data_IF_469286221269
#
_entry.id   IF_469286221269
#
_cell.length_a   1.000
_cell.length_b   1.000
_cell.length_c   1.000
_cell.angle_alpha   90.00
_cell.angle_beta   90.00
_cell.angle_gamma   90.00
#
_symmetry.space_group_name_H-M   'P 1'
#
loop_
_entity.id
_entity.type
_entity.pdbx_description
1 polymer ?
#
# COMPACT_ATOMS: atom_id res chain seq x y z
N UNK A 1 -34.83 51.11 38.92
CA UNK A 1 -35.03 49.99 39.68
C UNK A 1 -34.96 48.58 38.67
N UNK A 2 -34.23 48.01 39.02
CA UNK A 2 -34.11 46.57 39.89
C UNK A 2 -34.26 45.77 38.94
N UNK A 3 -33.83 45.03 37.82
CA UNK A 3 -33.50 43.43 37.60
C UNK A 3 -34.55 42.66 36.81
N UNK A 4 -33.62 41.69 36.12
CA UNK A 4 -34.16 40.54 35.82
C UNK A 4 -33.01 39.56 35.31
N UNK A 5 -32.27 38.46 36.00
CA UNK A 5 -31.37 37.88 35.67
C UNK A 5 -31.65 36.67 35.47
N UNK A 6 -31.49 35.82 34.50
CA UNK A 6 -31.87 34.26 34.17
C UNK A 6 -31.37 33.63 32.91
N UNK A 7 -30.24 33.51 32.73
CA UNK A 7 -28.92 32.61 33.52
C UNK A 7 -29.81 31.14 32.76
N UNK A 8 -29.51 30.41 31.82
CA UNK A 8 -29.54 29.11 31.10
C UNK A 8 -29.40 28.94 29.90
N UNK A 9 -28.73 29.23 28.81
CA UNK A 9 -28.57 28.63 27.63
C UNK A 9 -27.07 27.32 28.30
N UNK A 10 -27.45 26.17 28.85
CA UNK A 10 -27.35 25.05 28.80
C UNK A 10 -27.73 24.61 28.03
N UNK A 11 -26.19 23.49 27.02
CA UNK A 11 -26.24 22.69 26.38
C UNK A 11 -27.14 22.77 25.20
N UNK A 12 -26.67 22.32 23.83
CA UNK A 12 -26.78 20.95 23.03
C UNK A 12 -26.18 21.48 21.76
N UNK A 13 -24.78 20.84 22.02
CA UNK A 13 -24.00 21.13 20.76
C UNK A 13 -22.64 19.52 21.07
N UNK A 14 -23.32 18.66 21.36
CA UNK A 14 -22.72 17.58 21.54
C UNK A 14 -23.35 16.48 21.97
N UNK A 15 -23.39 15.60 20.38
CA UNK A 15 -24.27 13.93 20.67
C UNK A 15 -23.82 13.95 19.13
N UNK A 16 -24.38 14.69 18.06
CA UNK A 16 -24.48 14.00 16.65
C UNK A 16 -23.18 13.85 15.87
N UNK A 17 -22.26 14.53 16.08
CA UNK A 17 -20.83 14.68 15.28
C UNK A 17 -19.87 13.83 16.03
N UNK A 18 -20.00 13.05 17.16
CA UNK A 18 -19.17 11.73 17.58
C UNK A 18 -19.60 10.49 17.04
N UNK A 19 -20.56 10.14 16.79
CA UNK A 19 -21.40 9.34 16.47
C UNK A 19 -20.88 9.06 15.06
N UNK A 20 -20.64 10.09 14.05
CA UNK A 20 -20.26 10.24 12.46
C UNK A 20 -18.78 9.92 12.43
N UNK A 21 -18.32 10.73 13.16
CA UNK A 21 -16.55 10.33 13.67
C UNK A 21 -16.42 8.88 13.80
N UNK A 22 -17.19 8.43 15.17
CA UNK A 22 -16.85 6.94 14.97
C UNK A 22 -17.20 6.09 14.02
N UNK A 23 -18.23 6.25 13.18
CA UNK A 23 -18.35 5.31 12.41
C UNK A 23 -17.20 5.67 10.95
N UNK A 24 -16.67 6.70 11.05
CA UNK A 24 -15.67 6.61 9.91
C UNK A 24 -14.38 6.17 10.35
N UNK A 25 -14.02 6.26 11.71
CA UNK A 25 -13.39 5.36 12.22
C UNK A 25 -13.33 4.13 12.30
N UNK A 26 -14.58 3.58 12.83
CA UNK A 26 -14.62 2.13 12.26
C UNK A 26 -14.17 1.68 10.79
N UNK A 27 -14.88 2.55 10.04
CA UNK A 27 -14.71 2.23 8.77
C UNK A 27 -13.00 1.76 8.13
N UNK A 28 -12.70 2.82 8.64
CA UNK A 28 -11.16 3.58 8.75
C UNK A 28 -10.63 2.06 9.56
N UNK A 29 -11.11 1.58 10.34
CA UNK A 29 -10.34 0.71 11.22
C UNK A 29 -10.81 -1.08 10.43
N UNK A 30 -11.57 -1.27 9.95
CA UNK A 30 -12.27 -2.51 9.13
C UNK A 30 -11.09 -2.42 7.80
N UNK A 31 -10.73 -1.52 7.42
CA UNK A 31 -9.89 -1.83 6.73
C UNK A 31 -8.50 -1.99 6.61
N UNK A 32 -8.19 -1.72 8.07
CA UNK A 32 -7.00 -2.12 8.83
C UNK A 32 -7.06 -3.40 9.21
N UNK A 33 -8.52 -4.12 9.80
CA UNK A 33 -8.68 -5.35 10.46
C UNK A 33 -8.37 -6.58 9.94
N UNK A 34 -7.69 -6.93 8.26
CA UNK A 34 -7.75 -8.30 8.58
C UNK A 34 -5.86 -8.88 8.93
N UNK A 35 -6.14 -8.30 9.97
CA UNK A 35 -4.98 -9.02 11.00
C UNK A 35 -4.15 -10.79 11.02
N UNK A 36 -4.14 -11.15 9.71
CA UNK A 36 -3.62 -12.50 9.35
C UNK A 36 -2.90 -12.11 7.46
N UNK A 37 -2.25 -11.03 7.89
CA UNK A 37 -1.60 -10.36 6.67
C UNK A 37 -0.62 -10.97 5.68
N UNK A 38 -0.82 -11.90 4.97
CA UNK A 38 -0.08 -12.13 3.48
C UNK A 38 0.73 -10.83 3.01
N UNK A 39 2.16 -10.95 2.81
CA UNK A 39 2.38 -9.91 2.26
C UNK A 39 1.22 -9.37 1.02
N UNK A 40 1.10 -8.48 0.44
CA UNK A 40 0.33 -7.79 -0.29
C UNK A 40 0.93 -8.13 -1.27
N UNK A 41 2.26 -7.94 -1.32
CA UNK A 41 2.65 -7.84 -2.61
C UNK A 41 3.80 -9.18 -3.02
N UNK A 42 2.91 -10.35 -2.33
CA UNK A 42 4.31 -11.86 -2.26
C UNK A 42 3.50 -12.26 -3.60
N UNK A 43 4.33 -12.87 -4.38
CA UNK A 43 4.59 -13.19 -5.71
C UNK A 43 5.02 -12.73 -6.65
N UNK A 44 4.50 -13.00 -7.71
CA UNK A 44 5.54 -12.99 -9.24
C UNK A 44 4.46 -11.93 -9.80
N UNK A 45 5.05 -10.64 -10.55
CA UNK A 45 4.41 -9.75 -11.01
C UNK A 45 4.84 -9.28 -12.23
N UNK A 46 4.49 -9.61 -13.42
CA UNK A 46 4.85 -8.80 -14.45
C UNK A 46 4.71 -7.31 -14.75
N UNK A 47 5.88 -6.74 -14.89
CA UNK A 47 5.16 -5.53 -15.70
C UNK A 47 5.36 -5.43 -16.79
N UNK A 48 6.52 -5.74 -17.70
CA UNK A 48 5.99 -5.64 -19.62
C UNK A 48 6.75 -7.28 -19.84
N UNK A 49 6.97 -7.69 -20.95
CA UNK A 49 7.53 -8.50 -22.03
C UNK A 49 8.89 -8.97 -21.61
N UNK A 50 10.05 -7.98 -20.85
CA UNK A 50 11.09 -8.07 -20.03
C UNK A 50 11.30 -8.36 -18.99
N UNK A 51 10.43 -7.60 -17.98
CA UNK A 51 10.63 -7.18 -16.31
C UNK A 51 9.39 -7.82 -15.82
N UNK A 52 9.97 -8.73 -14.90
CA UNK A 52 9.15 -9.45 -13.98
C UNK A 52 9.80 -9.04 -12.83
N UNK A 53 8.98 -9.09 -11.56
CA UNK A 53 9.26 -8.58 -9.91
C UNK A 53 8.99 -9.71 -9.18
N UNK A 54 9.73 -10.11 -8.35
CA UNK A 54 9.40 -11.43 -7.50
C UNK A 54 9.59 -10.70 -5.94
N UNK A 55 8.58 -10.68 -5.55
CA UNK A 55 8.60 -10.80 -3.69
C UNK A 55 8.54 -12.14 -2.84
N UNK A 56 9.27 -12.08 -2.42
CA UNK A 56 9.11 -13.18 -1.32
C UNK A 56 8.06 -13.43 -0.31
N UNK A 57 7.14 -11.95 0.18
CA UNK A 57 6.46 -11.86 1.01
C UNK A 57 7.10 -12.05 3.01
N UNK A 58 8.44 -11.87 2.56
CA UNK A 58 9.13 -11.60 4.16
C UNK A 58 10.35 -10.86 3.83
N UNK A 59 10.46 -9.98 3.01
CA UNK A 59 11.44 -8.59 2.74
C UNK A 59 12.74 -8.66 1.52
N UNK A 60 11.99 -9.82 0.88
CA UNK A 60 13.20 -10.02 -0.03
C UNK A 60 12.63 -10.17 -1.25
N UNK A 61 13.38 -10.03 -2.61
CA UNK A 61 12.36 -10.07 -3.68
C UNK A 61 13.93 -9.58 -5.27
N UNK A 62 13.48 -9.92 -6.33
CA UNK A 62 14.44 -9.94 -7.28
C UNK A 62 13.64 -9.52 -8.50
N UNK A 63 14.24 -8.41 -9.27
CA UNK A 63 14.11 -8.01 -10.35
C UNK A 63 14.49 -8.58 -11.88
N UNK A 64 13.24 -9.39 -12.94
CA UNK A 64 13.69 -10.39 -13.24
C UNK A 64 14.09 -9.87 -14.62
N UNK A 65 15.29 -9.80 -15.45
CA UNK A 65 15.10 -9.23 -16.88
C UNK A 65 15.78 -10.36 -17.59
N UNK A 66 15.78 -10.14 -19.09
CA UNK A 66 15.74 -11.15 -20.31
C UNK A 66 17.49 -11.42 -19.76
N UNK A 67 17.79 -10.55 -19.29
CA UNK A 67 19.52 -10.99 -19.61
C UNK A 67 20.42 -10.57 -18.46
N UNK A 68 19.23 -10.36 -17.17
CA UNK A 68 20.10 -10.19 -15.44
C UNK A 68 19.12 -10.03 -14.60
N UNK A 69 19.45 -10.39 -13.77
CA UNK A 69 18.62 -10.68 -12.41
C UNK A 69 19.28 -9.36 -11.44
N UNK A 70 18.47 -8.89 -10.34
CA UNK A 70 18.53 -7.44 -9.54
C UNK A 70 18.04 -8.17 -8.30
N UNK A 71 18.73 -9.10 -7.59
CA UNK A 71 18.55 -9.07 -5.92
C UNK A 71 17.80 -7.50 -5.48
N UNK A 72 16.87 -7.98 -4.28
CA UNK A 72 16.74 -6.82 -3.90
C UNK A 72 16.37 -6.54 -2.13
N UNK A 73 16.33 -6.02 -1.14
CA UNK A 73 15.24 -5.96 -0.01
C UNK A 73 14.44 -5.10 -0.49
N UNK A 74 13.44 -5.43 0.29
CA UNK A 74 11.85 -4.55 0.30
C UNK A 74 11.50 -4.77 1.87
N UNK A 75 11.17 -3.28 2.05
CA UNK A 75 9.83 -3.00 3.10
C UNK A 75 8.55 -1.94 2.91
N UNK A 76 7.58 -1.99 3.27
CA UNK A 76 6.26 -1.91 3.13
C UNK A 76 6.04 -1.07 4.71
N UNK A 77 6.02 0.40 4.20
CA UNK A 77 5.71 1.33 5.67
C UNK A 77 4.94 2.44 5.30
N UNK A 78 3.96 2.94 5.97
CA UNK A 78 3.28 3.90 5.88
C UNK A 78 2.73 4.40 4.73
N UNK A 79 2.30 3.24 3.57
CA UNK A 79 1.54 2.41 2.46
C UNK A 79 2.33 3.15 1.23
N UNK A 80 3.35 2.87 1.88
CA UNK A 80 4.90 3.39 0.92
C UNK A 80 5.66 1.49 0.90
N UNK A 81 6.22 1.84 -0.31
CA UNK A 81 7.22 0.54 -0.68
C UNK A 81 8.46 0.94 -1.03
N UNK A 82 9.40 0.52 0.24
CA UNK A 82 10.59 0.87 -0.33
C UNK A 82 11.61 -0.62 -0.78
N UNK A 83 12.60 -0.28 -2.02
CA UNK A 83 13.31 -1.60 -2.68
C UNK A 83 14.55 -1.19 -2.13
N UNK A 84 15.56 -1.52 -1.75
CA UNK A 84 16.57 -1.95 -1.58
C UNK A 84 17.84 -2.83 -2.59
N UNK A 85 18.51 -2.25 -3.42
CA UNK A 85 18.79 -3.29 -4.36
C UNK A 85 20.05 -4.07 -3.80
N UNK A 86 20.80 -4.69 -4.24
CA UNK A 86 22.19 -5.44 -3.69
C UNK A 86 23.07 -4.67 -4.70
N UNK A 87 22.69 -4.71 -5.81
CA UNK A 87 23.73 -4.08 -6.42
C UNK A 87 23.69 -2.93 -7.12
N UNK A 88 24.98 -1.99 -6.39
CA UNK A 88 25.15 -0.76 -6.61
C UNK A 88 24.82 -0.07 -8.18
N UNK A 89 24.70 -0.87 -9.26
CA UNK A 89 24.29 -0.70 -10.43
C UNK A 89 23.14 0.24 -10.64
N UNK A 90 22.19 -0.59 -9.43
CA UNK A 90 20.86 -0.09 -9.40
C UNK A 90 20.52 0.61 -8.75
N UNK A 91 19.34 1.66 -8.79
CA UNK A 91 19.06 2.57 -8.09
C UNK A 91 17.78 1.96 -7.28
N UNK A 92 17.63 2.08 -5.59
CA UNK A 92 17.17 1.87 -4.65
C UNK A 92 16.04 3.31 -5.21
N UNK A 93 14.68 1.93 -4.82
CA UNK A 93 13.72 2.68 -5.13
C UNK A 93 12.13 2.87 -3.87
N UNK A 94 11.50 4.35 -4.13
CA UNK A 94 10.50 4.64 -2.91
C UNK A 94 8.38 4.81 -3.80
N UNK A 95 8.59 3.99 -3.64
CA UNK A 95 6.61 3.99 -4.12
C UNK A 95 5.87 4.01 -3.60
N UNK A 96 4.66 4.88 -3.76
CA UNK A 96 3.12 4.63 -3.43
C UNK A 96 2.86 3.13 -4.05
N UNK A 97 2.06 2.24 -2.68
CA UNK A 97 1.66 1.02 -4.06
C UNK A 97 -0.06 0.58 -3.55
N UNK A 98 -0.85 0.67 -4.56
CA UNK A 98 -1.69 -0.59 -4.05
C UNK A 98 -2.33 -1.77 -4.75
N UNK A 99 -2.67 -2.76 -4.11
CA UNK A 99 -3.12 -4.19 -4.89
C UNK A 99 -4.64 -4.23 -4.79
N UNK A 100 -5.44 -4.28 -6.15
CA UNK A 100 -6.17 -4.71 -6.39
C UNK A 100 -6.51 -5.61 -7.57
N UNK A 101 -6.86 -6.80 -6.36
CA UNK A 101 -7.13 -8.62 -7.38
C UNK A 101 -5.39 -8.66 -8.18
N UNK A 102 -5.30 -9.15 -9.16
CA UNK A 102 -4.11 -9.66 -9.89
C UNK A 102 -3.82 -8.08 -10.41
N UNK A 103 -3.87 -7.07 -10.19
CA UNK A 103 -3.15 -5.51 -10.27
C UNK A 103 -2.33 -4.96 -8.94
N UNK A 104 -1.26 -4.93 -9.41
CA UNK A 104 -0.42 -4.01 -8.73
C UNK A 104 0.00 -2.82 -9.52
N UNK A 105 -0.56 -1.70 -8.62
CA UNK A 105 -0.07 -0.24 -9.41
C UNK A 105 0.85 0.27 -8.71
N UNK A 106 2.17 0.39 -9.12
CA UNK A 106 3.13 1.26 -8.49
C UNK A 106 3.34 2.94 -8.69
N UNK A 107 3.28 4.15 -7.84
CA UNK A 107 3.53 5.27 -8.30
C UNK A 107 4.85 5.78 -7.53
N UNK A 108 6.04 5.75 -8.60
CA UNK A 108 7.24 6.15 -8.70
C UNK A 108 7.28 7.57 -7.91
N UNK A 109 8.27 7.27 -6.65
CA UNK A 109 8.89 8.33 -6.07
C UNK A 109 10.32 8.17 -5.56
N UNK A 110 10.58 8.92 -4.78
CA UNK A 110 12.37 8.76 -4.87
C UNK A 110 13.04 8.00 -5.49
N UNK A 111 14.36 7.74 -6.29
CA UNK A 111 15.14 6.89 -6.29
C UNK A 111 14.02 6.28 -8.17
N UNK A 112 13.51 7.09 -8.59
CA UNK A 112 12.17 6.34 -9.51
C UNK A 112 12.05 7.54 -10.54
N UNK A 113 12.18 6.86 -11.90
CA UNK A 113 11.87 9.03 -12.95
C UNK A 113 10.92 8.99 -13.14
N UNK A 114 9.88 8.75 -11.65
CA UNK A 114 8.12 8.88 -11.77
C UNK A 114 7.01 8.14 -12.76
N UNK A 115 5.61 8.43 -12.69
CA UNK A 115 5.13 7.97 -13.21
C UNK A 115 4.49 6.47 -12.29
N UNK A 116 3.07 5.84 -12.96
CA UNK A 116 2.43 5.20 -12.44
C UNK A 116 2.97 3.26 -13.39
N UNK A 117 3.08 2.91 -12.68
CA UNK A 117 3.18 0.96 -13.62
C UNK A 117 2.20 0.10 -12.68
N UNK A 118 1.55 -0.18 -13.76
CA UNK A 118 0.80 -1.70 -13.31
C UNK A 118 1.55 -2.77 -13.87
N UNK A 119 1.47 -3.47 -13.01
CA UNK A 119 1.90 -5.00 -13.20
C UNK A 119 1.06 -5.83 -12.85
N UNK A 120 1.19 -6.97 -13.46
CA UNK A 120 -0.28 -8.26 -13.47
C UNK A 120 0.59 -9.37 -12.76
N UNK A 121 -0.07 -9.77 -11.61
CA UNK A 121 0.37 -11.50 -10.90
C UNK A 121 -0.10 -12.06 -11.84
N UNK A 122 1.22 -13.12 -11.79
CA UNK A 122 1.54 -14.12 -12.82
C UNK A 122 0.96 -15.55 -11.67
N UNK A 123 0.44 -16.24 -12.82
CA UNK A 123 -0.28 -17.88 -12.24
C UNK A 123 0.08 -18.20 -12.67
N UNK A 124 0.60 -19.36 -11.86
CA UNK A 124 1.03 -20.50 -12.88
C UNK A 124 0.30 -20.91 -13.64
N UNK A 125 0.63 -21.04 -14.76
CA UNK A 125 -0.59 -22.06 -15.92
C UNK A 125 -0.21 -23.38 -15.20
N UNK A 126 -1.54 -23.91 -15.28
CA UNK A 126 -1.88 -25.15 -14.84
C UNK A 126 -1.63 -26.07 -15.30
N UNK A 127 -0.61 -26.97 -15.80
CA UNK A 127 -0.11 -28.04 -16.57
C UNK A 127 -1.17 -28.76 -16.98
N UNK A 128 -1.93 -28.33 -18.23
CA UNK A 128 -3.01 -29.00 -18.55
C UNK A 128 -2.41 -31.04 -18.64
N UNK A 129 -2.90 -31.61 -17.70
CA UNK A 129 -2.64 -32.75 -17.87
C UNK A 129 -3.14 -33.87 -19.02
#
# INVERSE_FOLDING_TARGET
MKKKKQNKRRMQIGGASVLLIVIIVAIILIVKGCSGATDALAGTWDLDSNTTYEFDGKGSGAMLLTLADYDFTYEIKDNQLYIDFVNESAHDATYEFSVKGDTLTLIGGEGTIGGTYELTKVHDKKADK
#
